data_IF_614926139024
#
_entry.id   IF_614926139024
#
_cell.length_a   1.000
_cell.length_b   1.000
_cell.length_c   1.000
_cell.angle_alpha   90.00
_cell.angle_beta   90.00
_cell.angle_gamma   90.00
#
_symmetry.space_group_name_H-M   'P 1'
#
loop_
_entity.id
_entity.type
_entity.pdbx_description
1 polymer ?
#
# COMPACT_ATOMS: atom_id res chain seq x y z
N UNK A 1 29.10 17.17 -64.89
CA UNK A 1 28.75 16.53 -64.41
C UNK A 1 29.29 15.42 -63.33
N UNK A 2 30.26 16.09 -62.98
CA UNK A 2 31.03 15.48 -61.31
C UNK A 2 30.43 16.24 -60.45
N UNK A 3 30.07 17.78 -60.18
CA UNK A 3 29.41 18.52 -59.06
C UNK A 3 27.93 17.89 -59.28
N UNK A 4 26.97 17.15 -59.82
CA UNK A 4 25.88 17.26 -59.48
C UNK A 4 26.15 15.79 -58.99
N UNK A 5 26.93 14.68 -59.06
CA UNK A 5 27.46 13.57 -58.28
C UNK A 5 27.66 14.20 -56.81
N UNK A 6 28.25 14.78 -56.52
CA UNK A 6 28.65 15.60 -54.91
C UNK A 6 27.81 15.67 -54.41
N UNK A 7 26.67 16.66 -54.89
CA UNK A 7 25.50 17.19 -54.22
C UNK A 7 24.45 16.18 -53.59
N UNK A 8 24.32 15.13 -54.93
CA UNK A 8 23.63 13.71 -53.90
C UNK A 8 23.83 12.87 -53.87
N UNK A 9 25.12 12.76 -53.24
CA UNK A 9 25.85 12.51 -52.12
C UNK A 9 25.45 12.69 -50.77
N UNK A 10 25.38 14.49 -50.81
CA UNK A 10 25.47 14.99 -49.45
C UNK A 10 24.01 14.98 -49.02
N UNK A 11 23.34 14.99 -49.58
CA UNK A 11 21.61 14.91 -50.01
C UNK A 11 21.13 13.81 -49.57
N UNK A 12 21.91 12.50 -49.55
CA UNK A 12 21.47 11.05 -49.06
C UNK A 12 22.05 10.50 -47.76
N UNK A 13 23.36 11.94 -47.28
CA UNK A 13 23.96 11.69 -45.73
C UNK A 13 22.84 12.71 -44.74
N UNK A 14 22.06 13.37 -45.25
CA UNK A 14 20.74 13.80 -44.64
C UNK A 14 19.57 13.20 -44.37
N UNK A 15 19.64 12.38 -44.87
CA UNK A 15 18.50 11.12 -44.68
C UNK A 15 18.95 10.02 -43.19
N UNK A 16 19.89 10.01 -42.63
CA UNK A 16 19.68 9.52 -41.55
C UNK A 16 18.18 9.01 -40.85
N UNK A 17 17.85 8.13 -41.01
CA UNK A 17 16.87 8.33 -40.20
C UNK A 17 16.83 8.43 -38.70
N UNK A 18 16.26 9.62 -38.02
CA UNK A 18 16.10 9.71 -36.60
C UNK A 18 15.45 8.60 -36.41
N UNK A 19 16.33 7.64 -35.84
CA UNK A 19 15.72 6.35 -35.42
C UNK A 19 14.77 7.13 -33.70
N UNK A 20 13.53 7.37 -34.12
CA UNK A 20 12.36 7.80 -33.14
C UNK A 20 13.08 7.01 -32.23
N UNK A 21 13.18 7.33 -31.30
CA UNK A 21 13.51 6.94 -29.50
C UNK A 21 11.94 6.58 -29.58
N UNK A 22 11.31 5.45 -29.66
CA UNK A 22 9.81 5.10 -29.27
C UNK A 22 9.95 4.96 -28.00
N UNK A 23 9.80 6.34 -27.31
CA UNK A 23 9.33 6.40 -25.80
C UNK A 23 8.93 4.88 -25.13
N UNK A 24 9.93 3.64 -25.07
CA UNK A 24 9.40 2.94 -24.40
C UNK A 24 8.30 3.20 -23.18
N UNK A 25 7.08 2.88 -23.05
CA UNK A 25 5.99 2.99 -21.81
C UNK A 25 6.66 2.10 -20.62
N UNK A 26 6.89 2.85 -19.95
CA UNK A 26 7.51 2.36 -18.47
C UNK A 26 5.79 1.48 -18.27
N UNK A 27 6.07 0.04 -17.64
CA UNK A 27 4.89 -0.70 -17.43
C UNK A 27 5.23 -1.10 -15.71
N UNK A 28 4.23 -0.57 -14.96
CA UNK A 28 4.56 -0.68 -13.22
C UNK A 28 3.72 -2.28 -13.04
N UNK A 29 4.16 -2.72 -12.22
CA UNK A 29 3.40 -3.88 -12.04
C UNK A 29 3.69 -4.04 -9.90
N UNK A 30 2.36 -3.94 -10.15
CA UNK A 30 2.31 -4.52 -8.36
C UNK A 30 1.44 -5.86 -7.94
N UNK A 31 2.07 -7.01 -7.27
CA UNK A 31 1.78 -8.04 -7.40
C UNK A 31 1.26 -8.94 -8.21
N UNK A 32 2.38 -9.00 -9.34
CA UNK A 32 1.90 -9.40 -11.08
C UNK A 32 1.14 -8.70 -11.54
N UNK A 33 0.37 -7.67 -11.33
CA UNK A 33 -0.94 -7.50 -11.73
C UNK A 33 -0.41 -5.81 -12.89
N UNK A 34 -0.57 -5.97 -14.15
CA UNK A 34 0.48 -4.34 -14.19
C UNK A 34 -1.38 -3.23 -14.06
N UNK A 35 -0.26 -2.30 -13.85
CA UNK A 35 -1.47 -1.03 -13.16
C UNK A 35 -0.82 0.03 -13.89
N UNK A 36 -1.65 0.66 -13.88
CA UNK A 36 -1.71 2.34 -14.78
C UNK A 36 -1.70 3.55 -13.92
N UNK A 37 -0.61 3.88 -13.74
CA UNK A 37 -0.67 5.38 -13.43
C UNK A 37 -0.66 6.54 -14.57
N UNK A 38 -1.61 7.41 -13.42
CA UNK A 38 -1.85 8.50 -14.37
C UNK A 38 -1.63 10.03 -13.33
N UNK A 39 -0.74 10.40 -13.65
CA UNK A 39 0.40 10.39 -14.74
C UNK A 39 0.93 9.33 -15.01
N UNK A 40 1.82 9.09 -16.40
CA UNK A 40 2.80 7.82 -15.84
C UNK A 40 4.25 8.33 -15.53
N UNK A 41 4.23 7.18 -14.91
CA UNK A 41 5.97 7.37 -14.76
C UNK A 41 6.95 7.10 -15.87
N UNK A 42 8.08 7.87 -15.39
CA UNK A 42 8.70 8.18 -16.50
C UNK A 42 10.51 7.88 -16.04
N UNK A 43 11.56 8.20 -16.76
CA UNK A 43 12.69 8.30 -16.50
C UNK A 43 13.11 9.54 -16.01
N UNK A 44 14.33 10.18 -15.39
CA UNK A 44 14.82 10.99 -15.36
C UNK A 44 16.09 10.77 -14.91
N UNK A 45 17.32 11.44 -15.66
CA UNK A 45 18.60 11.24 -14.54
C UNK A 45 18.98 9.96 -14.41
N UNK A 46 18.67 8.33 -15.55
CA UNK A 46 18.55 7.10 -15.25
C UNK A 46 17.92 6.56 -14.31
N UNK A 47 16.90 7.16 -13.83
CA UNK A 47 16.23 6.87 -12.82
C UNK A 47 14.72 7.06 -13.01
N UNK A 48 14.06 5.69 -12.54
CA UNK A 48 12.28 5.97 -12.81
C UNK A 48 11.65 6.49 -11.61
N UNK A 49 11.20 7.54 -12.26
CA UNK A 49 10.47 8.79 -11.19
C UNK A 49 8.93 7.75 -11.56
N UNK A 50 8.26 7.74 -10.13
CA UNK A 50 6.86 6.97 -10.28
C UNK A 50 5.63 8.13 -9.02
N UNK A 51 4.83 8.51 -9.64
CA UNK A 51 3.75 9.34 -9.46
C UNK A 51 3.54 8.67 -7.26
N UNK A 52 3.78 9.62 -6.52
CA UNK A 52 4.20 8.77 -4.84
C UNK A 52 2.62 8.38 -4.64
N UNK A 53 1.54 9.07 -4.98
CA UNK A 53 0.34 8.59 -4.53
C UNK A 53 -0.03 7.11 -4.70
N UNK A 54 0.57 6.61 -5.87
CA UNK A 54 -0.19 5.72 -6.68
C UNK A 54 0.47 4.76 -5.96
N UNK A 55 2.32 4.87 -5.61
CA UNK A 55 2.76 3.46 -5.30
C UNK A 55 2.25 3.39 -3.74
N UNK A 56 1.97 4.54 -2.92
CA UNK A 56 1.85 4.85 -1.25
C UNK A 56 0.34 3.69 -1.31
N UNK A 57 -0.56 4.35 -2.09
CA UNK A 57 -1.71 3.82 -1.83
C UNK A 57 -2.09 2.15 -2.29
N UNK A 58 -1.05 2.14 -3.50
CA UNK A 58 -0.90 0.46 -3.81
C UNK A 58 -0.20 -0.14 -2.14
N UNK A 59 0.39 0.12 -1.05
CA UNK A 59 1.30 0.00 -0.15
C UNK A 59 -0.16 0.15 1.05
N UNK A 60 -0.53 0.72 0.82
CA UNK A 60 -1.88 0.62 1.87
C UNK A 60 -1.87 2.39 2.78
N UNK A 61 -0.85 3.08 1.92
CA UNK A 61 -0.48 4.18 2.77
C UNK A 61 -1.49 5.23 2.23
N UNK A 62 -1.97 6.00 3.13
CA UNK A 62 -2.90 7.07 2.81
C UNK A 62 -1.90 8.39 2.31
N UNK A 63 -2.06 9.60 1.32
CA UNK A 63 -1.03 10.40 1.23
C UNK A 63 -1.71 11.72 1.31
N UNK A 64 -0.90 12.64 2.27
CA UNK A 64 -1.30 13.95 2.09
C UNK A 64 -0.77 14.99 1.21
N UNK A 65 -1.36 16.12 1.25
CA UNK A 65 -0.37 17.11 0.52
C UNK A 65 -0.28 18.39 1.12
N UNK A 66 0.13 19.01 1.71
CA UNK A 66 0.63 20.19 1.96
C UNK A 66 0.95 21.38 0.89
N UNK A 67 0.05 22.12 0.22
CA UNK A 67 0.81 22.87 -0.82
C UNK A 67 1.26 23.75 -1.04
N UNK A 68 1.25 24.81 0.49
CA UNK A 68 2.34 25.97 0.68
C UNK A 68 3.51 25.69 1.25
N UNK A 69 3.94 24.46 1.82
CA UNK A 69 5.13 24.08 2.66
C UNK A 69 5.70 23.22 1.16
N UNK A 70 4.36 22.51 0.39
CA UNK A 70 5.26 21.79 -0.63
C UNK A 70 5.72 20.77 0.41
N UNK A 71 5.15 19.86 1.27
CA UNK A 71 5.31 18.81 1.77
C UNK A 71 4.31 17.52 2.03
N UNK A 72 4.61 16.27 1.71
CA UNK A 72 4.33 15.36 0.99
C UNK A 72 4.16 14.28 2.74
N UNK A 73 3.20 13.73 3.01
CA UNK A 73 2.44 12.94 4.29
C UNK A 73 2.18 11.75 3.96
N UNK A 74 2.55 10.51 4.19
CA UNK A 74 2.34 9.61 4.00
C UNK A 74 2.39 8.50 5.51
N UNK A 75 0.93 8.23 5.83
CA UNK A 75 0.89 7.43 7.28
C UNK A 75 0.23 5.99 6.31
N UNK A 76 0.92 5.06 7.05
CA UNK A 76 0.24 3.98 7.30
C UNK A 76 -0.88 3.12 8.44
N UNK A 77 -2.20 2.87 8.35
CA UNK A 77 -2.87 2.90 9.41
C UNK A 77 -3.19 1.15 9.68
N UNK A 78 -3.17 0.62 10.77
CA UNK A 78 -3.20 -0.45 10.92
C UNK A 78 -5.02 -0.21 10.94
N UNK A 79 -5.92 -1.23 10.40
CA UNK A 79 -6.98 -1.47 10.07
C UNK A 79 -7.84 -2.20 11.66
N UNK A 80 -7.06 -3.03 12.29
CA UNK A 80 -7.65 -3.36 13.23
C UNK A 80 -8.08 -2.79 14.93
N UNK A 81 -6.83 -1.80 14.79
CA UNK A 81 -6.50 -0.79 16.25
C UNK A 81 -7.47 0.83 15.53
N UNK A 82 -7.40 1.33 13.68
CA UNK A 82 -7.63 2.59 13.48
C UNK A 82 -6.57 3.36 13.86
N UNK A 83 -5.76 2.93 14.01
CA UNK A 83 -4.87 3.81 14.75
C UNK A 83 -2.85 3.75 13.44
N UNK A 84 -2.50 4.99 13.38
CA UNK A 84 -0.98 5.01 12.56
C UNK A 84 -0.51 4.29 13.21
N UNK A 85 0.57 3.40 11.86
CA UNK A 85 1.49 2.21 12.59
C UNK A 85 2.76 2.58 11.82
N UNK A 86 2.84 3.47 10.91
CA UNK A 86 3.97 4.09 9.94
C UNK A 86 3.88 5.46 9.52
N UNK A 87 4.84 6.11 9.47
CA UNK A 87 4.62 7.48 8.62
C UNK A 87 6.05 8.18 7.72
N UNK A 88 5.48 8.67 7.04
CA UNK A 88 6.86 9.19 6.41
C UNK A 88 6.67 10.39 6.29
N UNK A 89 7.35 11.27 6.18
CA UNK A 89 7.52 12.87 5.30
C UNK A 89 8.39 12.83 4.79
N UNK A 90 8.42 13.68 3.56
CA UNK A 90 9.04 13.88 1.95
C UNK A 90 8.36 15.40 1.56
N UNK A 91 9.41 16.44 1.99
CA UNK A 91 9.30 17.50 1.13
C UNK A 91 9.75 17.25 -0.41
N UNK A 92 8.98 18.52 -1.00
CA UNK A 92 9.39 18.51 -2.71
C UNK A 92 10.58 19.47 -2.27
N UNK A 93 11.94 19.42 -3.78
CA UNK A 93 13.08 19.43 -3.95
C UNK A 93 13.76 19.30 -2.49
N UNK A 94 13.32 18.75 -1.78
CA UNK A 94 14.38 17.87 -0.85
C UNK A 94 15.07 16.71 -1.17
N UNK A 95 16.29 16.41 -0.97
CA UNK A 95 17.33 15.16 -1.53
C UNK A 95 16.98 14.39 0.22
N UNK A 96 16.22 14.39 1.02
CA UNK A 96 15.77 13.86 2.30
C UNK A 96 13.92 13.56 2.44
N UNK A 97 14.17 12.23 2.61
CA UNK A 97 12.82 11.38 3.63
C UNK A 97 13.04 11.18 4.83
N UNK A 98 11.99 11.49 5.84
CA UNK A 98 12.18 11.23 6.83
C UNK A 98 11.14 10.08 7.83
N UNK A 99 11.77 8.89 8.14
CA UNK A 99 10.60 7.79 8.77
C UNK A 99 10.72 8.08 9.74
N UNK A 100 9.11 8.59 10.60
CA UNK A 100 9.01 9.18 11.86
C UNK A 100 8.99 8.06 12.72
N UNK A 101 9.54 8.06 13.95
CA UNK A 101 9.63 6.93 15.08
C UNK A 101 8.07 6.19 15.37
N UNK A 102 8.23 5.13 15.92
CA UNK A 102 6.33 4.12 15.91
C UNK A 102 5.74 5.34 17.10
N UNK A 103 6.77 5.89 18.42
CA UNK A 103 6.13 6.36 19.18
C UNK A 103 5.99 7.68 18.94
N UNK A 104 6.35 8.45 17.87
CA UNK A 104 5.74 9.95 17.37
C UNK A 104 4.58 9.91 16.07
N UNK A 105 4.47 8.53 16.09
CA UNK A 105 3.21 8.63 14.61
C UNK A 105 2.39 8.99 14.57
N UNK A 106 1.56 8.89 15.80
CA UNK A 106 -0.12 9.38 16.31
C UNK A 106 0.29 10.60 16.49
N UNK A 107 0.71 11.32 17.20
CA UNK A 107 1.01 12.44 16.96
C UNK A 107 1.11 13.22 15.76
N UNK A 108 2.30 12.93 14.93
CA UNK A 108 2.81 13.11 13.86
C UNK A 108 1.17 13.10 12.85
N UNK A 109 0.57 12.24 12.71
CA UNK A 109 -0.78 11.60 12.11
C UNK A 109 -1.62 12.52 12.63
N UNK A 110 -1.65 13.01 13.49
CA UNK A 110 -2.76 13.50 14.38
C UNK A 110 -2.98 15.23 14.07
N UNK A 111 -1.60 15.86 14.09
CA UNK A 111 -1.18 17.30 13.57
C UNK A 111 -2.12 17.26 11.82
N UNK A 112 -1.19 16.20 10.79
CA UNK A 112 -1.17 16.30 9.72
C UNK A 112 -2.34 16.50 8.95
N UNK A 113 -3.67 15.44 9.48
CA UNK A 113 -4.80 15.09 8.97
C UNK A 113 -5.87 16.80 9.06
N UNK A 114 -5.05 17.62 9.63
CA UNK A 114 -6.34 18.72 9.72
C UNK A 114 -5.75 19.69 9.25
N UNK A 115 -7.09 20.64 8.32
CA UNK A 115 -7.17 21.17 7.37
C UNK A 115 -6.05 22.41 7.69
N UNK A 116 -5.81 23.24 8.96
CA UNK A 116 -4.99 24.18 9.39
C UNK A 116 -3.09 23.54 9.83
N UNK A 117 -3.36 22.73 9.34
CA UNK A 117 -1.79 21.94 9.26
C UNK A 117 -0.51 22.94 9.06
N UNK A 118 0.49 23.56 9.59
CA UNK A 118 1.76 23.86 9.31
C UNK A 118 2.56 22.75 10.04
N UNK A 119 3.78 23.26 8.77
CA UNK A 119 5.07 22.09 9.08
C UNK A 119 5.84 22.34 10.37
N UNK A 120 5.64 23.73 10.67
CA UNK A 120 5.95 23.75 12.36
C UNK A 120 5.25 22.59 13.80
N UNK A 121 4.06 22.91 13.31
CA UNK A 121 3.49 21.48 14.48
C UNK A 121 3.83 20.63 14.74
N UNK A 122 4.93 19.89 13.70
CA UNK A 122 5.62 18.61 13.33
C UNK A 122 6.75 18.87 13.63
N UNK A 123 8.01 20.16 14.04
CA UNK A 123 9.15 19.96 13.69
C UNK A 123 9.90 19.32 14.98
N UNK A 124 9.41 19.18 15.98
CA UNK A 124 10.03 18.87 16.92
C UNK A 124 9.87 16.87 16.56
N UNK A 125 8.94 16.30 15.93
CA UNK A 125 8.86 15.04 15.44
C UNK A 125 9.60 14.63 14.48
N UNK A 126 9.88 15.94 13.33
CA UNK A 126 10.79 16.07 12.08
C UNK A 126 12.23 15.99 12.34
N UNK A 127 12.61 16.79 13.26
CA UNK A 127 14.07 16.48 14.09
C UNK A 127 14.29 15.22 14.63
N UNK A 128 13.52 14.52 14.90
CA UNK A 128 13.96 12.96 16.04
C UNK A 128 13.74 12.06 14.75
N UNK A 129 13.27 12.51 13.86
CA UNK A 129 12.79 11.03 12.48
C UNK A 129 13.93 10.76 11.86
N UNK A 130 14.40 9.77 11.68
CA UNK A 130 15.14 8.81 10.76
C UNK A 130 15.57 9.33 9.60
N UNK A 131 16.69 9.55 8.90
CA UNK A 131 16.73 10.38 7.74
C UNK A 131 17.20 9.44 6.67
N UNK A 132 16.59 9.90 5.50
CA UNK A 132 16.71 8.62 4.97
C UNK A 132 17.38 9.70 3.55
N UNK A 133 18.53 9.37 3.04
CA UNK A 133 18.97 10.41 1.55
C UNK A 133 18.16 9.64 0.12
N UNK A 134 17.95 10.86 -0.27
CA UNK A 134 17.17 10.04 -1.64
C UNK A 134 17.90 10.60 -2.92
N UNK A 135 18.15 9.81 -3.99
CA UNK A 135 19.29 10.28 -5.13
C UNK A 135 18.84 11.04 -5.85
N UNK A 136 17.45 11.05 -6.19
CA UNK A 136 16.76 12.38 -6.79
C UNK A 136 15.53 12.76 -6.36
N UNK A 137 15.40 14.41 -5.96
CA UNK A 137 14.70 14.81 -4.42
C UNK A 137 13.24 14.60 -5.88
N UNK A 138 11.98 14.52 -4.72
CA UNK A 138 11.03 14.39 -4.99
C UNK A 138 11.02 15.96 -6.13
N UNK A 139 9.94 15.95 -7.23
CA UNK A 139 10.15 16.45 -8.21
C UNK A 139 8.39 16.96 -8.37
N UNK A 140 7.64 18.21 -8.18
CA UNK A 140 5.82 18.22 -9.03
C UNK A 140 6.13 18.42 -10.08
N UNK A 141 5.06 17.33 -11.05
CA UNK A 141 4.96 17.55 -12.42
C UNK A 141 3.31 17.06 -12.74
N UNK A 142 2.71 18.22 -13.39
CA UNK A 142 1.24 17.76 -13.58
C UNK A 142 0.42 17.95 -12.48
N UNK A 143 0.78 18.57 -11.30
CA UNK A 143 0.05 18.51 -9.83
C UNK A 143 0.18 17.49 -9.19
N UNK A 144 1.30 16.60 -9.43
CA UNK A 144 1.60 15.56 -8.64
C UNK A 144 3.12 15.39 -8.33
N UNK A 145 3.05 14.85 -7.15
CA UNK A 145 4.25 14.50 -6.67
C UNK A 145 5.24 13.19 -7.56
N UNK A 146 6.14 12.87 -7.53
CA UNK A 146 6.97 11.83 -8.10
C UNK A 146 8.36 11.44 -7.41
N UNK A 147 8.51 10.40 -7.21
CA UNK A 147 9.85 10.14 -6.43
C UNK A 147 10.81 8.84 -7.08
N UNK A 148 11.94 8.86 -6.51
CA UNK A 148 12.71 8.13 -7.59
C UNK A 148 12.16 6.74 -6.63
N UNK A 149 11.66 5.84 -7.96
CA UNK A 149 11.16 4.76 -7.14
C UNK A 149 11.93 3.63 -6.65
N UNK A 150 13.31 3.53 -6.90
CA UNK A 150 14.43 3.00 -5.67
C UNK A 150 14.11 3.49 -3.83
N UNK A 151 13.66 4.92 -3.67
CA UNK A 151 13.65 5.38 -3.13
C UNK A 151 12.09 4.89 -1.63
N UNK A 152 11.60 4.43 -2.99
CA UNK A 152 9.90 3.66 -2.70
C UNK A 152 10.63 1.99 -1.64
N UNK A 153 11.42 1.69 -2.32
CA UNK A 153 11.97 0.42 -1.64
C UNK A 153 12.07 0.79 -0.49
N UNK A 154 12.98 1.64 0.04
CA UNK A 154 13.79 2.23 0.72
C UNK A 154 12.89 2.47 2.35
N UNK A 155 12.04 3.68 1.71
CA UNK A 155 10.79 4.44 2.37
C UNK A 155 9.92 3.05 2.86
N UNK A 156 9.25 2.21 2.18
CA UNK A 156 8.29 1.76 2.26
C UNK A 156 8.41 -0.12 2.55
N UNK A 157 9.68 -0.92 2.66
CA UNK A 157 10.52 -1.95 3.12
C UNK A 157 10.06 -2.90 2.34
N UNK A 158 9.68 -2.69 0.79
CA UNK A 158 9.36 -3.36 -0.50
C UNK A 158 10.25 -4.16 -1.18
N UNK A 159 10.61 -5.45 -1.83
CA UNK A 159 10.98 -5.73 -2.64
C UNK A 159 10.52 -5.02 -4.36
N UNK A 160 11.79 -4.51 -5.09
CA UNK A 160 11.48 -4.06 -6.44
C UNK A 160 12.50 -4.87 -7.40
N UNK A 161 11.94 -5.17 -8.39
CA UNK A 161 12.36 -5.92 -9.71
C UNK A 161 12.21 -4.80 -10.80
N UNK A 162 13.60 -4.70 -11.68
CA UNK A 162 13.34 -4.10 -13.11
C UNK A 162 13.64 -5.17 -14.06
N UNK A 163 12.52 -5.20 -15.21
CA UNK A 163 13.36 -5.89 -16.25
C UNK A 163 13.59 -5.01 -17.26
N UNK A 164 15.13 -4.53 -17.95
CA UNK A 164 15.34 -3.62 -18.69
C UNK A 164 14.39 -3.90 -20.33
N UNK A 165 14.46 -5.63 -20.19
CA UNK A 165 13.88 -6.11 -21.56
C UNK A 165 12.65 -5.05 -22.20
N UNK A 166 11.72 -5.40 -21.00
CA UNK A 166 10.45 -5.23 -21.25
C UNK A 166 9.63 -3.62 -20.55
N UNK A 167 10.65 -3.09 -19.96
CA UNK A 167 10.84 -1.99 -19.16
C UNK A 167 9.94 -1.89 -18.34
N UNK A 168 9.59 -2.67 -17.38
CA UNK A 168 8.75 -3.20 -16.40
C UNK A 168 9.50 -2.77 -15.19
N UNK A 169 8.84 -2.61 -14.11
CA UNK A 169 8.94 -2.37 -12.89
C UNK A 169 7.96 -3.46 -12.12
N UNK A 170 8.54 -4.38 -11.15
CA UNK A 170 7.11 -4.72 -10.65
C UNK A 170 7.62 -4.50 -9.11
N UNK A 171 6.78 -4.45 -8.20
CA UNK A 171 6.59 -4.34 -6.68
C UNK A 171 5.81 -5.11 -5.86
N UNK A 172 6.78 -6.09 -5.57
CA UNK A 172 6.02 -7.52 -4.54
C UNK A 172 5.65 -6.72 -2.83
N UNK A 173 4.71 -6.33 -3.48
CA UNK A 173 3.93 -5.74 -2.39
C UNK A 173 3.92 -6.63 -1.40
N UNK A 174 3.89 -6.64 0.27
CA UNK A 174 2.77 -7.61 0.64
C UNK A 174 1.97 -6.97 1.28
N UNK A 175 0.44 -7.80 0.07
CA UNK A 175 -0.41 -7.54 0.31
C UNK A 175 -1.12 -7.84 1.45
N UNK A 176 -1.37 -6.37 2.24
CA UNK A 176 -2.13 -5.90 3.25
C UNK A 176 -3.49 -6.99 3.42
N UNK A 177 -3.52 -7.94 4.20
CA UNK A 177 -4.89 -8.83 4.84
C UNK A 177 -6.17 -7.90 4.63
N UNK A 178 -6.79 -8.75 4.00
CA UNK A 178 -8.08 -7.84 3.71
C UNK A 178 -8.63 -8.22 5.81
N UNK A 179 -9.35 -7.21 5.61
CA UNK A 179 -10.61 -7.40 6.92
C UNK A 179 -10.76 -8.24 7.55
N UNK A 180 -10.88 -8.79 6.79
CA UNK A 180 -11.66 -10.80 6.66
C UNK A 180 -10.39 -11.88 7.03
N UNK A 181 -9.42 -11.67 6.34
CA UNK A 181 -8.20 -12.32 7.05
C UNK A 181 -7.42 -12.20 7.83
N UNK A 182 -7.78 -10.68 8.44
CA UNK A 182 -7.66 -10.13 9.25
C UNK A 182 -8.08 -10.92 10.56
N UNK A 183 -9.31 -10.29 10.07
CA UNK A 183 -10.26 -11.27 11.80
C UNK A 183 -10.35 -13.02 11.38
N UNK A 184 -9.81 -13.38 10.53
CA UNK A 184 -9.79 -15.06 10.47
C UNK A 184 -8.97 -15.51 11.43
N UNK A 185 -7.10 -14.63 10.70
CA UNK A 185 -6.13 -15.09 11.72
C UNK A 185 -6.61 -14.85 12.61
N UNK A 186 -6.64 -13.80 13.37
CA UNK A 186 -7.01 -13.09 14.57
C UNK A 186 -7.62 -14.08 15.54
N UNK A 187 -8.88 -14.31 15.08
CA UNK A 187 -9.67 -15.44 15.84
C UNK A 187 -9.30 -16.95 15.89
N UNK A 188 -8.31 -17.29 14.43
CA UNK A 188 -7.58 -18.59 14.56
C UNK A 188 -6.36 -18.48 16.26
N UNK A 189 -5.97 -17.45 16.01
CA UNK A 189 -4.86 -16.94 17.46
C UNK A 189 -5.29 -17.37 19.04
N UNK A 190 -6.22 -17.06 18.50
CA UNK A 190 -7.21 -16.95 20.15
C UNK A 190 -8.15 -18.56 19.95
N UNK A 191 -8.04 -19.66 19.18
CA UNK A 191 -8.40 -20.62 19.56
C UNK A 191 -7.43 -21.32 20.30
N UNK A 192 -8.29 -22.30 21.17
CA UNK A 192 -7.26 -23.23 21.64
C UNK A 192 -6.63 -24.53 20.83
N UNK A 193 -5.85 -24.82 20.99
CA UNK A 193 -4.46 -25.66 20.63
C UNK A 193 -5.54 -26.89 20.26
N UNK A 194 -6.26 -27.98 20.90
CA UNK A 194 -7.13 -28.67 20.13
C UNK A 194 -8.00 -28.49 19.02
N UNK A 195 -8.41 -26.96 18.51
CA UNK A 195 -8.98 -26.38 17.72
C UNK A 195 -8.31 -25.93 16.58
N UNK A 196 -6.84 -26.04 16.47
CA UNK A 196 -6.00 -25.75 15.82
C UNK A 196 -5.52 -27.14 14.64
N UNK A 197 -6.02 -28.37 14.85
CA UNK A 197 -5.62 -29.36 14.22
C UNK A 197 -7.00 -29.90 14.41
N UNK A 198 -6.76 -31.06 12.92
CA UNK A 198 -7.65 -31.79 11.83
C UNK A 198 -8.48 -32.78 13.48
N UNK A 199 -9.35 -33.10 12.98
CA UNK A 199 -10.56 -32.40 12.04
C UNK A 199 -11.21 -31.16 12.46
N UNK A 200 -10.60 -30.20 13.23
CA UNK A 200 -11.38 -29.08 13.12
C UNK A 200 -10.84 -27.97 12.02
N UNK A 201 -11.89 -26.94 11.59
CA UNK A 201 -11.26 -25.88 10.41
C UNK A 201 -12.74 -25.15 10.64
N UNK A 202 -11.95 -23.62 11.12
CA UNK A 202 -12.25 -22.48 10.94
C UNK A 202 -13.14 -22.00 9.45
N UNK A 203 -13.68 -21.43 9.36
CA UNK A 203 -14.60 -21.60 7.87
C UNK A 203 -15.57 -20.39 7.98
N UNK A 204 -15.90 -19.36 6.88
CA UNK A 204 -16.69 -18.52 7.06
C UNK A 204 -18.36 -18.97 6.97
N UNK A 205 -18.79 -18.29 8.39
CA UNK A 205 -20.42 -18.23 8.51
C UNK A 205 -20.79 -17.89 6.88
N UNK A 206 -22.04 -18.75 6.48
CA UNK A 206 -23.23 -18.45 5.66
C UNK A 206 -24.58 -18.45 6.54
N UNK A 207 -24.05 -17.87 7.58
CA UNK A 207 -25.37 -17.19 8.37
C UNK A 207 -25.66 -15.71 7.84
N UNK A 208 -26.54 -14.99 7.46
CA UNK A 208 -27.03 -13.97 7.13
C UNK A 208 -26.71 -13.38 5.93
N UNK A 209 -26.59 -12.16 5.83
CA UNK A 209 -26.17 -11.56 4.61
C UNK A 209 -24.71 -10.90 4.86
N UNK A 210 -23.68 -11.69 3.99
CA UNK A 210 -22.00 -11.47 4.36
C UNK A 210 -21.59 -10.15 3.88
N UNK A 211 -22.12 -9.59 2.84
CA UNK A 211 -22.35 -8.34 2.18
C UNK A 211 -22.36 -7.23 3.19
N UNK A 212 -23.47 -7.51 3.62
CA UNK A 212 -24.06 -6.43 4.67
C UNK A 212 -23.44 -6.45 5.85
N UNK A 213 -22.80 -7.87 6.36
CA UNK A 213 -21.96 -7.73 7.49
C UNK A 213 -20.79 -7.00 7.36
N UNK A 214 -20.35 -7.21 6.01
CA UNK A 214 -18.78 -6.78 5.53
C UNK A 214 -18.69 -5.56 5.93
N UNK A 215 -20.11 -5.01 4.87
CA UNK A 215 -20.11 -3.58 4.78
C UNK A 215 -20.22 -2.51 5.98
N UNK A 216 -20.30 -3.43 7.21
CA UNK A 216 -20.16 -3.29 8.82
C UNK A 216 -19.21 -3.42 9.46
N UNK A 217 -17.93 -3.45 9.05
CA UNK A 217 -16.76 -4.34 9.35
C UNK A 217 -17.53 -5.39 10.11
N UNK A 218 -18.07 -6.64 9.80
CA UNK A 218 -18.38 -7.63 10.88
C UNK A 218 -18.23 -9.21 10.15
N UNK A 219 -17.17 -9.48 10.49
CA UNK A 219 -17.11 -11.24 9.92
C UNK A 219 -17.58 -12.39 11.07
N UNK A 220 -17.83 -12.89 10.16
CA UNK A 220 -18.63 -14.29 11.14
C UNK A 220 -18.08 -15.49 11.03
N UNK A 221 -17.84 -16.41 11.04
CA UNK A 221 -16.98 -17.40 11.41
C UNK A 221 -17.51 -18.65 11.55
N UNK A 222 -17.33 -20.09 11.43
CA UNK A 222 -18.12 -21.16 11.97
C UNK A 222 -16.99 -22.37 12.41
N UNK A 223 -16.24 -22.36 13.31
CA UNK A 223 -15.82 -23.95 13.72
C UNK A 223 -16.20 -24.91 13.35
N UNK A 224 -15.80 -25.89 12.53
CA UNK A 224 -16.71 -27.23 12.30
C UNK A 224 -16.04 -27.83 12.44
N UNK A 225 -15.83 -29.51 13.06
CA UNK A 225 -15.51 -30.67 12.70
C UNK A 225 -15.90 -31.17 11.34
N UNK A 226 -14.62 -31.52 11.10
CA UNK A 226 -15.20 -31.70 9.25
C UNK A 226 -14.59 -33.12 9.35
N UNK A 227 -15.61 -33.83 8.84
CA UNK A 227 -15.47 -35.76 8.59
C UNK A 227 -15.70 -35.73 7.27
N UNK A 228 -15.37 -37.07 6.34
CA UNK A 228 -15.40 -37.45 5.32
C UNK A 228 -17.17 -37.65 4.91
N UNK A 229 -18.11 -37.80 5.61
CA UNK A 229 -19.73 -37.97 5.45
C UNK A 229 -20.35 -36.95 5.80
N UNK A 230 -19.57 -36.13 6.78
CA UNK A 230 -20.31 -35.24 7.43
C UNK A 230 -19.62 -33.86 8.36
N UNK A 231 -20.33 -32.75 8.20
CA UNK A 231 -19.67 -31.22 9.24
C UNK A 231 -20.63 -31.25 10.12
N UNK A 232 -20.15 -31.51 11.52
CA UNK A 232 -20.52 -30.36 12.89
C UNK A 232 -19.95 -29.24 12.86
N UNK A 233 -21.03 -28.03 13.22
CA UNK A 233 -20.59 -26.87 13.33
C UNK A 233 -20.23 -27.01 15.21
N UNK A 234 -19.28 -26.74 15.91
CA UNK A 234 -18.76 -26.75 17.00
C UNK A 234 -19.21 -25.49 17.85
N UNK A 235 -18.88 -24.38 17.12
CA UNK A 235 -18.92 -23.18 17.28
C UNK A 235 -19.20 -22.08 16.52
N UNK A 236 -19.61 -20.57 17.00
CA UNK A 236 -20.18 -19.47 15.96
C UNK A 236 -19.57 -18.42 16.75
N UNK A 237 -18.59 -17.52 15.73
CA UNK A 237 -17.82 -16.42 16.05
C UNK A 237 -18.18 -15.45 15.24
N UNK A 238 -17.70 -14.03 15.90
CA UNK A 238 -18.32 -12.70 15.29
C UNK A 238 -17.51 -11.95 15.42
N UNK A 239 -16.92 -11.08 14.60
CA UNK A 239 -15.82 -10.22 15.08
C UNK A 239 -16.31 -8.89 14.68
N UNK A 240 -16.44 -7.81 15.59
CA UNK A 240 -16.56 -6.11 14.96
C UNK A 240 -15.45 -5.54 14.79
N UNK A 241 -14.80 -5.56 13.65
CA UNK A 241 -13.73 -4.63 13.57
C UNK A 241 -13.74 -3.20 14.22
N UNK A 242 -14.81 -2.66 13.94
CA UNK A 242 -15.08 -1.82 14.34
C UNK A 242 -14.97 -1.07 15.71
N UNK A 243 -15.94 -2.06 16.81
CA UNK A 243 -15.87 -1.62 18.04
C UNK A 243 -14.67 -2.39 18.52
N UNK A 244 -14.22 -3.20 18.25
CA UNK A 244 -13.09 -3.86 18.72
C UNK A 244 -13.32 -5.32 19.32
N UNK A 245 -14.05 -5.90 19.35
CA UNK A 245 -15.30 -7.19 20.40
C UNK A 245 -15.10 -8.53 19.37
N UNK A 246 -14.98 -9.17 20.28
CA UNK A 246 -15.72 -10.62 19.19
C UNK A 246 -16.67 -11.33 20.48
N UNK A 247 -17.47 -12.26 19.56
CA UNK A 247 -18.83 -12.57 20.30
C UNK A 247 -18.65 -13.69 20.05
N UNK A 248 -18.90 -14.83 20.57
CA UNK A 248 -19.56 -16.28 20.31
C UNK A 248 -21.38 -16.45 20.72
N UNK A 249 -21.53 -17.40 19.63
CA UNK A 249 -23.14 -17.74 19.98
C UNK A 249 -23.29 -18.46 20.87
N UNK A 250 -24.03 -18.45 21.62
CA UNK A 250 -24.93 -19.36 22.87
C UNK A 250 -25.96 -19.50 22.01
N UNK A 251 -25.79 -21.26 22.16
CA UNK A 251 -26.76 -22.43 21.14
C UNK A 251 -28.05 -22.16 22.45
N UNK A 252 -28.15 -22.01 23.75
CA UNK A 252 -29.15 -22.25 24.86
C UNK A 252 -29.59 -21.06 24.90
N UNK A 253 -29.11 -20.23 25.00
CA UNK A 253 -29.87 -18.54 25.04
C UNK A 253 -30.34 -17.88 23.82
N UNK A 254 -30.10 -18.24 22.61
CA UNK A 254 -29.87 -17.90 21.16
C UNK A 254 -30.08 -16.50 20.97
N UNK A 255 -28.16 -16.19 21.45
CA UNK A 255 -27.92 -14.90 21.33
C UNK A 255 -26.37 -14.88 21.13
N UNK A 256 -25.87 -13.36 20.53
CA UNK A 256 -24.62 -13.39 20.40
C UNK A 256 -24.29 -13.04 22.05
N UNK A 257 -23.39 -13.59 22.83
CA UNK A 257 -22.31 -13.09 23.59
C UNK A 257 -21.18 -11.97 23.27
N UNK A 258 -20.72 -11.39 23.57
CA UNK A 258 -19.42 -10.64 23.89
C UNK A 258 -18.44 -11.73 24.37
N UNK A 259 -17.22 -11.77 24.37
CA UNK A 259 -16.35 -12.82 24.85
C UNK A 259 -15.21 -12.30 25.38
N UNK A 260 -14.80 -11.04 24.43
CA UNK A 260 -13.40 -10.30 24.82
C UNK A 260 -13.45 -9.42 23.55
N UNK A 261 -11.77 -8.37 23.96
CA UNK A 261 -11.79 -7.35 23.13
C UNK A 261 -10.94 -8.30 22.02
N UNK A 262 -10.49 -7.39 20.72
CA UNK A 262 -9.95 -7.70 19.44
C UNK A 262 -8.50 -7.16 20.35
#
# INVERSE_FOLDING_TARGET
MKRFKLLALVLALVCIPMSAFAQRNLTLRVNGKAVKSKPAAYIEKDRTMVPIRFVAESLDYQVYWNKEGRDIFLTKMNFDTNKPVAAIYLKADSAKALLIQSKDVDAFYNATIKDTFKTKDVEGILKSAKSVPLEVKPVIREDRAFIPLRAVVELFDQKISWDGKTFTVSIDAKVAKTDEEIAATWLYNKLPAEYKKAPFKLIDSLDGDRDALAAKHIYAYNLIEDHPDHRVTVERYRLDLNKGIFFKYDAAMDQWIAVGKL
#
